data_IF_613484970444
#
_entry.id   IF_613484970444
#
_cell.length_a   1.000
_cell.length_b   1.000
_cell.length_c   1.000
_cell.angle_alpha   90.00
_cell.angle_beta   90.00
_cell.angle_gamma   90.00
#
_symmetry.space_group_name_H-M   'P 1'
#
loop_
_entity.id
_entity.type
_entity.pdbx_description
1 polymer ?
#
# COMPACT_ATOMS: atom_id res chain seq x y z
N UNK A 1 -6.51 -3.39 7.24
CA UNK A 1 -6.09 -4.02 5.98
C UNK A 1 -5.60 -3.43 4.49
N UNK A 2 -5.75 -2.24 4.42
CA UNK A 2 -4.96 -1.50 3.41
C UNK A 2 -3.41 -0.97 3.35
N UNK A 3 -3.13 -0.76 4.84
CA UNK A 3 -2.24 -0.54 5.17
C UNK A 3 -1.66 -1.74 5.05
N UNK A 4 -0.26 -2.34 4.27
CA UNK A 4 0.80 -3.67 4.18
C UNK A 4 2.55 -3.61 4.69
N UNK A 5 2.98 -4.13 5.58
CA UNK A 5 3.95 -3.82 6.05
C UNK A 5 5.02 -4.54 4.78
N UNK A 6 5.86 -3.96 4.18
CA UNK A 6 6.85 -4.75 3.15
C UNK A 6 8.31 -4.25 4.02
N UNK A 7 9.20 -5.25 4.26
CA UNK A 7 11.11 -4.96 4.54
C UNK A 7 10.15 -3.71 5.67
N UNK A 8 9.48 -4.35 6.76
CA UNK A 8 9.40 -3.26 8.16
C UNK A 8 8.67 -2.01 7.77
N UNK A 9 9.09 -1.33 6.43
CA UNK A 9 8.10 -0.13 6.65
C UNK A 9 6.15 -0.29 6.12
N UNK A 10 5.65 0.51 6.46
CA UNK A 10 3.98 0.78 6.28
C UNK A 10 4.27 1.11 4.97
N UNK A 11 3.86 0.71 3.51
CA UNK A 11 3.58 0.76 2.64
C UNK A 11 1.59 0.46 2.02
N UNK A 12 1.25 1.38 1.25
CA UNK A 12 0.35 0.95 0.36
C UNK A 12 0.24 1.49 -1.31
N UNK A 13 -0.89 0.77 -1.50
CA UNK A 13 -1.21 0.08 -2.85
C UNK A 13 -1.91 1.19 -3.42
N UNK A 14 -1.32 2.45 -4.25
CA UNK A 14 -2.30 3.03 -4.80
C UNK A 14 -2.62 3.31 -6.15
N UNK A 15 -3.88 3.21 -6.72
CA UNK A 15 -4.35 2.70 -8.06
C UNK A 15 -3.89 3.89 -8.94
N UNK A 16 -3.23 3.84 -10.13
CA UNK A 16 -2.73 5.04 -10.20
C UNK A 16 -3.54 4.52 -12.07
N UNK A 17 -4.04 3.98 -12.44
CA UNK A 17 -4.26 3.37 -13.74
C UNK A 17 -5.23 2.00 -13.41
N UNK A 18 -6.18 1.88 -14.13
CA UNK A 18 -7.60 0.74 -14.03
C UNK A 18 -7.24 -0.75 -13.43
N UNK A 19 -5.68 -0.79 -14.35
CA UNK A 19 -5.00 -2.09 -13.87
C UNK A 19 -3.37 -1.34 -13.38
N UNK A 20 -3.31 -0.88 -12.85
CA UNK A 20 -1.93 -0.65 -12.04
C UNK A 20 -2.11 0.28 -10.94
N UNK A 21 -0.86 -0.22 -10.23
CA UNK A 21 -1.15 -0.35 -8.86
C UNK A 21 0.23 0.28 -8.42
N UNK A 22 0.74 1.20 -8.03
CA UNK A 22 1.87 1.70 -7.36
C UNK A 22 2.10 1.45 -5.65
N UNK A 23 3.35 0.54 -5.40
CA UNK A 23 3.41 0.99 -4.20
C UNK A 23 4.04 2.33 -3.30
N UNK A 24 3.42 2.72 -2.36
CA UNK A 24 3.94 3.98 -2.06
C UNK A 24 4.21 3.77 -0.46
N UNK A 25 5.26 4.36 -0.22
CA UNK A 25 5.32 3.80 1.56
C UNK A 25 4.88 5.20 2.04
N UNK A 26 4.02 5.31 3.30
CA UNK A 26 3.18 5.95 4.36
C UNK A 26 3.80 6.07 5.48
N UNK A 27 4.02 7.00 6.18
CA UNK A 27 3.80 7.21 7.25
C UNK A 27 2.03 6.96 8.02
N UNK A 28 2.26 6.63 8.52
CA UNK A 28 0.95 6.32 9.75
C UNK A 28 1.06 7.32 11.16
N UNK A 29 -0.08 7.28 11.43
CA UNK A 29 0.05 7.35 12.91
C UNK A 29 -0.80 6.17 13.61
N UNK A 30 -0.62 6.64 14.71
CA UNK A 30 -1.52 5.38 15.70
C UNK A 30 -2.86 5.32 15.81
N UNK A 31 -3.19 3.85 15.39
CA UNK A 31 -4.27 3.55 14.93
C UNK A 31 -5.27 4.04 15.80
N UNK A 32 -6.41 4.79 16.17
CA UNK A 32 -7.42 5.09 17.08
C UNK A 32 -8.84 4.89 16.65
N UNK A 33 -9.71 3.97 17.58
CA UNK A 33 -10.96 3.60 17.23
C UNK A 33 -10.97 2.86 15.78
N UNK A 34 -10.22 2.26 14.94
CA UNK A 34 -10.24 1.46 14.13
C UNK A 34 -9.69 1.93 12.59
N UNK A 35 -9.64 3.53 12.81
CA UNK A 35 -8.86 4.61 11.65
C UNK A 35 -7.22 4.81 12.17
N UNK A 36 -6.95 4.30 10.63
CA UNK A 36 -5.08 5.20 11.06
C UNK A 36 -4.87 6.15 10.02
N UNK A 37 -4.80 7.03 10.91
CA UNK A 37 -4.70 8.46 10.11
C UNK A 37 -3.02 8.58 9.01
N UNK A 38 -3.19 8.90 8.22
CA UNK A 38 -1.87 8.46 7.13
C UNK A 38 -1.49 10.25 7.31
N UNK A 39 0.05 10.35 7.58
CA UNK A 39 0.49 11.38 7.52
C UNK A 39 1.23 12.66 6.45
N UNK A 40 1.73 11.03 5.20
CA UNK A 40 2.58 11.26 4.58
C UNK A 40 2.48 9.78 3.20
N UNK A 41 2.62 10.28 2.21
CA UNK A 41 2.85 9.30 1.43
C UNK A 41 1.84 9.13 0.13
N UNK A 42 0.62 9.57 0.57
CA UNK A 42 -0.23 9.82 -0.34
C UNK A 42 -0.91 11.51 -0.84
N UNK A 43 -1.95 11.65 -1.83
CA UNK A 43 -2.17 12.90 -1.72
C UNK A 43 -3.79 12.72 -1.85
N UNK A 44 -4.51 14.09 -1.59
CA UNK A 44 -5.68 13.89 -1.72
C UNK A 44 -6.19 13.39 -2.94
N UNK A 45 -7.58 12.72 -3.11
CA UNK A 45 -8.02 11.90 -4.39
C UNK A 45 -6.99 10.56 -4.87
N UNK A 46 -5.91 10.55 -4.07
CA UNK A 46 -5.79 9.08 -4.25
C UNK A 46 -6.57 8.15 -3.97
N UNK A 47 -6.59 6.81 -4.91
CA UNK A 47 -7.41 5.55 -5.19
C UNK A 47 -6.19 4.26 -4.39
N UNK A 48 -6.79 3.85 -3.06
CA UNK A 48 -6.22 3.18 -2.22
C UNK A 48 -6.97 1.60 -2.24
N UNK A 49 -5.71 0.91 -2.54
CA UNK A 49 -6.47 -0.63 -2.36
C UNK A 49 -7.06 -1.21 -1.62
N UNK A 50 -7.91 -0.97 -0.57
CA UNK A 50 -8.18 -1.24 1.04
C UNK A 50 -8.21 -3.32 0.71
N UNK A 51 -9.16 -3.49 -0.12
CA UNK A 51 -9.83 -5.14 -0.28
C UNK A 51 -8.85 -5.66 -1.61
N UNK A 52 -8.50 -7.04 -1.12
CA UNK A 52 -6.80 -7.48 -1.62
C UNK A 52 -5.83 -6.86 -1.97
N UNK A 53 -5.45 -6.32 -0.95
CA UNK A 53 -4.02 -5.67 -0.92
C UNK A 53 -3.12 -6.52 -0.30
N UNK A 54 -3.70 -7.61 -0.20
CA UNK A 54 -2.53 -9.22 -0.05
C UNK A 54 -2.38 -9.76 -1.45
N UNK A 55 -3.29 -9.77 -2.22
CA UNK A 55 -2.81 -10.31 -3.45
C UNK A 55 -1.79 -9.24 -4.33
N UNK A 56 -2.05 -8.20 -4.24
CA UNK A 56 -1.02 -6.96 -5.11
C UNK A 56 0.32 -7.30 -4.24
N UNK A 57 0.65 -7.38 -2.95
CA UNK A 57 1.56 -7.57 -2.03
C UNK A 57 2.35 -8.79 -2.64
N UNK A 58 1.81 -9.88 -2.86
CA UNK A 58 2.00 -11.42 -3.79
C UNK A 58 2.56 -10.88 -4.95
N UNK A 59 2.29 -10.25 -5.48
CA UNK A 59 2.03 -10.25 -6.70
C UNK A 59 3.97 -9.47 -6.99
N UNK A 60 3.88 -8.03 -6.18
CA UNK A 60 5.25 -7.51 -5.87
C UNK A 60 6.00 -8.70 -5.66
N UNK A 61 6.21 -9.21 -4.77
CA UNK A 61 7.06 -9.89 -4.37
C UNK A 61 7.28 -10.85 -4.93
N UNK A 62 6.86 -11.42 -6.11
CA UNK A 62 6.75 -12.64 -7.15
C UNK A 62 7.91 -11.52 -8.55
N UNK A 63 7.18 -10.64 -8.51
CA UNK A 63 8.07 -10.11 -9.57
C UNK A 63 9.77 -9.37 -9.40
N UNK A 64 9.91 -8.92 -7.92
CA UNK A 64 11.11 -8.91 -7.36
C UNK A 64 11.91 -10.02 -7.30
N UNK A 65 11.56 -11.40 -6.84
CA UNK A 65 11.84 -12.51 -6.83
C UNK A 65 12.27 -12.75 -8.65
N UNK A 66 11.46 -12.59 -9.43
CA UNK A 66 11.56 -12.96 -11.45
C UNK A 66 12.92 -12.23 -11.63
N UNK A 67 13.21 -10.72 -10.69
CA UNK A 67 13.99 -9.57 -11.23
C UNK A 67 15.67 -10.40 -10.68
N UNK A 68 15.52 -11.35 -10.36
CA UNK A 68 17.40 -11.34 -9.65
C UNK A 68 17.93 -12.71 -10.72
#
# INVERSE_FOLDING_TARGET
DAIQQVNGQDVVFVQTAANRFEVRAVKVGETVAGDTPIFEGIRPCDQVAVRGSFVLKSQLLKATLESE
#
